data_IF_854832697184
#
_entry.id   IF_854832697184
#
_cell.length_a   1.000
_cell.length_b   1.000
_cell.length_c   1.000
_cell.angle_alpha   90.00
_cell.angle_beta   90.00
_cell.angle_gamma   90.00
#
_symmetry.space_group_name_H-M   'P 1'
#
loop_
_entity.id
_entity.type
_entity.pdbx_description
1 polymer ?
#
# COMPACT_ATOMS: atom_id res chain seq x y z
N UNK A 1 10.63 17.50 -6.94
CA UNK A 1 9.95 17.35 -5.67
C UNK A 1 9.19 15.75 -5.07
N UNK A 2 9.08 14.89 -6.03
CA UNK A 2 8.35 13.79 -5.38
C UNK A 2 8.95 13.06 -4.45
N UNK A 3 10.24 12.58 -4.46
CA UNK A 3 11.15 12.17 -3.61
C UNK A 3 10.91 12.71 -1.93
N UNK A 4 10.96 14.09 -2.02
CA UNK A 4 10.17 14.36 -0.31
C UNK A 4 9.33 13.88 0.05
N UNK A 5 8.31 13.88 -0.77
CA UNK A 5 7.08 13.26 -0.38
C UNK A 5 6.54 11.67 0.20
N UNK A 6 7.69 11.02 0.28
CA UNK A 6 7.65 9.66 0.68
C UNK A 6 8.03 9.63 2.24
N UNK A 7 7.28 9.14 2.82
CA UNK A 7 7.23 8.53 4.30
C UNK A 7 8.13 7.49 4.48
N UNK A 8 8.52 6.85 3.59
CA UNK A 8 9.31 5.54 3.52
C UNK A 8 7.88 4.15 4.06
N UNK A 9 6.70 4.33 3.82
CA UNK A 9 5.76 3.35 4.37
C UNK A 9 5.82 2.20 3.08
N UNK A 10 6.53 2.77 2.14
CA UNK A 10 6.59 1.67 0.93
C UNK A 10 7.85 1.28 0.78
N UNK A 11 8.41 0.57 0.80
CA UNK A 11 9.65 -0.15 0.09
C UNK A 11 9.70 -0.20 -1.51
N UNK A 12 9.81 0.62 -2.46
CA UNK A 12 9.60 0.55 -3.59
C UNK A 12 10.93 0.14 -4.35
N UNK A 13 11.78 -0.05 -3.51
CA UNK A 13 13.23 -0.78 -3.76
C UNK A 13 12.78 -2.29 -4.24
N UNK A 14 12.18 -2.54 -3.03
CA UNK A 14 11.90 -3.86 -2.85
C UNK A 14 10.61 -4.31 -3.90
N UNK A 15 9.62 -3.57 -4.19
CA UNK A 15 8.41 -3.15 -5.26
C UNK A 15 9.25 -3.89 -6.34
N UNK A 16 10.07 -2.60 -7.23
CA UNK A 16 11.08 -3.00 -8.12
C UNK A 16 11.89 -4.02 -8.37
N UNK A 17 12.67 -4.69 -7.23
CA UNK A 17 13.65 -5.85 -7.49
C UNK A 17 12.63 -7.15 -7.83
N UNK A 18 10.67 -7.09 -6.95
CA UNK A 18 10.32 -8.02 -7.24
C UNK A 18 9.60 -8.01 -8.55
N UNK A 19 9.15 -7.49 -9.09
CA UNK A 19 8.60 -7.19 -10.53
C UNK A 19 9.72 -7.26 -11.65
N UNK A 20 11.21 -7.55 -11.08
CA UNK A 20 12.01 -7.57 -12.08
C UNK A 20 12.74 -5.89 -12.89
N UNK A 21 11.98 -4.82 -12.28
CA UNK A 21 11.97 -3.56 -12.60
C UNK A 21 10.71 -3.32 -13.81
N UNK A 22 10.38 -4.37 -14.04
CA UNK A 22 9.11 -3.86 -14.82
C UNK A 22 8.02 -3.08 -14.79
N UNK A 23 7.90 -2.20 -15.62
CA UNK A 23 7.67 -0.74 -15.09
C UNK A 23 5.67 -1.04 -14.87
N UNK A 24 5.51 -1.40 -15.92
CA UNK A 24 4.18 -1.78 -16.44
C UNK A 24 3.15 -2.69 -15.56
N UNK A 25 4.06 -3.32 -14.82
CA UNK A 25 3.82 -4.70 -13.17
C UNK A 25 3.81 -3.60 -12.45
N UNK A 26 4.29 -2.70 -12.10
CA UNK A 26 4.28 -2.32 -10.84
C UNK A 26 3.35 -1.19 -10.88
N UNK A 27 3.20 -0.24 -12.00
CA UNK A 27 1.57 0.92 -12.24
C UNK A 27 0.57 0.12 -12.13
N UNK A 28 0.35 -1.52 -12.43
CA UNK A 28 -0.72 -2.10 -12.13
C UNK A 28 -1.07 -2.56 -10.89
N UNK A 29 0.27 -3.54 -10.30
CA UNK A 29 0.28 -3.44 -8.64
C UNK A 29 -0.39 -2.55 -8.23
N UNK A 30 0.54 -0.98 -7.82
CA UNK A 30 0.45 -0.23 -6.84
C UNK A 30 -1.41 0.73 -7.44
N UNK A 31 -1.77 0.44 -8.66
CA UNK A 31 -3.39 0.99 -9.14
C UNK A 31 -4.07 0.32 -8.22
N UNK A 32 -4.33 -1.57 -8.12
CA UNK A 32 -4.90 -2.43 -7.58
C UNK A 32 -5.15 -1.87 -6.23
N UNK A 33 -3.86 -2.06 -5.34
CA UNK A 33 -3.84 -2.21 -4.12
C UNK A 33 -4.41 -0.06 -3.73
N UNK A 34 -4.44 0.63 -4.29
CA UNK A 34 -5.08 1.79 -4.14
C UNK A 34 -6.73 1.69 -4.07
N UNK A 35 -6.97 0.96 -5.44
CA UNK A 35 -8.34 0.79 -5.43
C UNK A 35 -9.01 -0.10 -4.50
N UNK A 36 -8.86 -1.16 -4.37
CA UNK A 36 -8.55 -1.98 -3.01
C UNK A 36 -8.76 -1.57 -1.45
N UNK A 37 -7.80 -0.51 -1.69
CA UNK A 37 -7.81 0.38 -0.07
C UNK A 37 -9.26 1.12 0.24
N UNK A 38 -9.59 1.15 -0.95
CA UNK A 38 -10.92 2.69 -0.96
C UNK A 38 -11.99 0.93 0.08
N UNK A 39 -12.26 0.39 -0.62
CA UNK A 39 -12.99 -1.12 0.13
C UNK A 39 -12.52 -1.46 1.46
N UNK A 40 -11.23 -1.54 1.77
CA UNK A 40 -11.03 -2.17 2.65
C UNK A 40 -10.80 -1.24 4.13
N UNK A 41 -10.80 0.10 3.80
CA UNK A 41 -11.02 1.13 4.92
C UNK A 41 -12.12 1.06 5.17
N UNK A 42 -13.38 1.10 4.63
CA UNK A 42 -14.75 0.96 5.23
C UNK A 42 -14.92 -0.16 6.24
N UNK A 43 -14.32 -1.28 5.62
CA UNK A 43 -14.22 -2.83 6.33
C UNK A 43 -13.08 -2.79 7.53
N UNK A 44 -12.23 -1.68 8.10
CA UNK A 44 -11.40 -1.43 9.05
C UNK A 44 -12.16 -1.09 10.30
N UNK A 45 -13.42 -1.52 10.72
CA UNK A 45 -14.35 -1.34 11.75
C UNK A 45 -15.00 -1.98 12.88
N UNK A 46 -14.88 -2.35 14.11
CA UNK A 46 -14.66 -3.25 14.89
C UNK A 46 -15.95 -3.88 15.02
N UNK A 47 -17.03 -2.75 14.90
CA UNK A 47 -18.75 -3.42 15.00
C UNK A 47 -19.10 -4.35 13.42
N UNK A 48 -17.82 -4.08 12.44
CA UNK A 48 -18.42 -4.76 10.60
C UNK A 48 -17.71 -6.39 11.08
N UNK A 49 -19.30 -7.28 11.01
CA UNK A 49 -18.30 -9.13 11.26
C UNK A 49 -16.82 -9.42 10.54
N UNK A 50 -16.67 -8.27 8.94
CA UNK A 50 -15.43 -9.01 8.12
C UNK A 50 -14.34 -8.57 8.46
N UNK A 51 -14.12 -7.53 9.41
CA UNK A 51 -12.78 -6.56 10.05
C UNK A 51 -11.49 -7.24 10.03
N UNK A 52 -11.99 -8.80 10.56
CA UNK A 52 -10.77 -9.66 10.48
C UNK A 52 -10.53 -9.98 9.06
N UNK A 53 -10.77 -10.13 8.20
CA UNK A 53 -10.96 -11.24 6.63
C UNK A 53 -10.47 -9.66 5.76
N UNK A 54 -10.62 -8.82 6.05
CA UNK A 54 -10.20 -7.34 5.60
C UNK A 54 -8.83 -7.25 5.63
N UNK A 55 -8.65 -7.23 7.59
CA UNK A 55 -7.07 -7.18 8.03
C UNK A 55 -6.11 -7.91 7.15
N UNK A 56 -6.71 -9.74 7.05
CA UNK A 56 -6.22 -10.62 6.50
C UNK A 56 -5.71 -10.19 5.13
N UNK A 57 -6.69 -9.37 4.16
CA UNK A 57 -6.30 -9.82 2.97
C UNK A 57 -5.32 -8.43 2.84
N UNK A 58 -5.41 -7.40 3.49
CA UNK A 58 -4.63 -5.88 3.59
C UNK A 58 -3.16 -6.68 4.09
N UNK A 59 -3.14 -7.35 5.33
CA UNK A 59 -1.60 -7.99 5.50
C UNK A 59 -0.67 -8.36 3.90
N UNK A 60 -1.71 -9.38 3.76
CA UNK A 60 -0.91 -10.10 1.97
C UNK A 60 -0.97 -8.95 1.02
N UNK A 61 -1.35 -8.04 0.78
CA UNK A 61 -1.69 -7.31 -0.07
C UNK A 61 -0.24 -6.12 0.03
N UNK A 62 -0.74 -5.91 1.33
CA UNK A 62 0.70 -4.70 1.83
C UNK A 62 2.44 -5.29 1.91
N UNK A 63 2.15 -6.77 2.54
CA UNK A 63 3.58 -7.42 1.88
C UNK A 63 3.57 -7.61 0.41
N UNK A 64 2.89 -7.61 -0.55
CA UNK A 64 3.29 -8.11 -1.96
C UNK A 64 3.81 -6.81 -2.68
N UNK A 65 3.22 -5.46 -2.10
CA UNK A 65 3.60 -3.82 -2.68
C UNK A 65 5.51 -3.33 -2.12
N UNK A 66 5.60 -3.84 -0.54
CA UNK A 66 6.81 -3.25 0.15
C UNK A 66 6.16 -2.88 1.23
N UNK A 67 4.63 -2.54 1.39
CA UNK A 67 4.52 -1.91 2.59
C UNK A 67 4.12 -2.52 3.96
N UNK A 68 5.54 -3.55 3.94
CA UNK A 68 5.80 -4.19 5.17
C UNK A 68 5.33 -3.45 6.57
N UNK A 69 4.98 -2.10 6.80
CA UNK A 69 4.58 -1.82 8.34
C UNK A 69 3.11 -1.79 8.26
N UNK A 70 2.56 -1.91 6.92
CA UNK A 70 1.14 -1.90 7.15
C UNK A 70 0.74 -3.15 7.17
N UNK A 71 1.52 -4.53 6.69
CA UNK A 71 1.90 -5.77 6.84
C UNK A 71 1.55 -6.02 8.62
N UNK A 72 2.56 -5.23 9.27
CA UNK A 72 2.88 -5.91 10.74
C UNK A 72 1.89 -5.18 11.20
N UNK A 73 1.41 -3.87 11.27
CA UNK A 73 0.09 -3.37 11.81
C UNK A 73 -0.97 -4.49 12.06
N UNK A 74 -1.17 -5.04 10.38
CA UNK A 74 -2.16 -6.34 10.16
C UNK A 74 -2.33 -7.39 11.31
N UNK A 75 -0.80 -7.59 11.03
CA UNK A 75 -0.66 -9.12 11.83
C UNK A 75 -0.34 -9.10 12.94
N UNK A 76 -0.38 -7.46 13.87
CA UNK A 76 -0.51 -7.44 15.06
C UNK A 76 -2.37 -7.44 15.41
N UNK A 77 -3.11 -6.56 14.52
CA UNK A 77 -4.32 -6.23 14.94
C UNK A 77 -4.95 -7.76 14.95
N UNK A 78 -4.45 -8.89 13.61
CA UNK A 78 -5.01 -10.16 14.04
C UNK A 78 -4.73 -11.29 15.12
N UNK A 79 -3.53 -10.95 15.52
CA UNK A 79 -3.23 -11.45 17.15
C UNK A 79 -3.53 -11.05 18.29
N UNK A 80 -3.55 -9.28 18.82
CA UNK A 80 -4.49 -8.64 19.84
C UNK A 80 -5.78 -8.57 19.68
N UNK A 81 -6.58 -8.42 18.57
CA UNK A 81 -7.88 -7.86 17.62
C UNK A 81 -8.15 -6.61 17.42
N UNK A 82 -9.54 -6.18 17.98
CA UNK A 82 -9.84 -5.43 17.33
C UNK A 82 -9.24 -3.72 17.69
N UNK A 83 -8.36 -3.65 18.67
CA UNK A 83 -7.64 -2.44 19.47
C UNK A 83 -6.85 -1.78 18.58
N UNK A 84 -6.01 -3.02 17.56
CA UNK A 84 -5.25 -2.85 16.42
C UNK A 84 -5.61 -2.26 15.52
N UNK A 85 -6.72 -1.69 15.23
CA UNK A 85 -7.28 -1.40 13.96
C UNK A 85 -7.09 -0.07 13.71
N UNK A 86 -6.55 1.03 14.30
CA UNK A 86 -6.41 2.41 14.44
C UNK A 86 -4.77 2.07 13.74
N UNK A 87 -4.08 1.48 14.04
CA UNK A 87 -2.74 1.75 13.53
C UNK A 87 -2.46 1.12 12.29
N UNK A 88 -3.79 -0.01 12.21
CA UNK A 88 -3.98 -0.31 10.42
C UNK A 88 -4.14 0.75 9.55
N UNK A 89 -5.68 1.28 10.30
CA UNK A 89 -5.98 2.80 9.38
C UNK A 89 -4.72 3.52 9.18
N UNK A 90 -4.24 3.82 9.79
CA UNK A 90 -3.02 4.71 9.95
C UNK A 90 -1.85 4.29 9.10
N UNK A 91 -1.12 3.35 9.65
CA UNK A 91 -0.43 2.35 8.56
C UNK A 91 -0.86 2.47 6.89
N UNK A 92 -2.46 2.49 6.51
CA UNK A 92 -2.79 2.19 5.14
C UNK A 92 -2.77 3.60 4.43
N UNK A 93 -2.85 4.93 5.26
CA UNK A 93 -3.27 6.05 4.86
C UNK A 93 -1.58 6.64 4.42
N UNK A 94 -0.42 5.90 5.53
CA UNK A 94 0.99 6.39 5.06
C UNK A 94 1.41 5.50 3.86
N UNK A 95 0.70 4.74 4.00
CA UNK A 95 1.60 3.37 2.32
C UNK A 95 0.90 4.16 1.06
N UNK A 96 -0.62 4.83 1.18
CA UNK A 96 -1.60 5.43 0.25
C UNK A 96 -0.89 6.55 -0.09
N UNK A 97 -0.29 7.27 0.95
CA UNK A 97 0.94 8.56 0.37
C UNK A 97 1.66 8.41 -0.28
N UNK A 98 2.47 7.27 -0.07
CA UNK A 98 3.85 7.06 -0.60
C UNK A 98 3.54 6.11 -2.00
N UNK A 99 2.45 5.92 -2.18
CA UNK A 99 2.14 5.08 -3.71
C UNK A 99 1.73 6.19 -4.28
N UNK A 100 0.60 7.12 -3.83
CA UNK A 100 0.57 8.67 -4.79
C UNK A 100 1.59 9.50 -5.14
N UNK A 101 2.60 9.31 -3.95
CA UNK A 101 3.82 10.01 -4.46
C UNK A 101 4.93 9.51 -5.29
N UNK A 102 4.59 8.34 -5.57
CA UNK A 102 5.82 7.42 -6.45
C UNK A 102 4.88 7.49 -8.06
N UNK A 103 3.20 7.28 -8.21
CA UNK A 103 2.85 7.18 -9.13
C UNK A 103 3.04 8.51 -10.15
N UNK A 104 2.79 9.83 -9.16
CA UNK A 104 2.63 10.88 -9.58
C UNK A 104 4.70 11.26 -9.71
N UNK A 105 5.45 10.85 -9.34
CA UNK A 105 6.74 10.41 -10.09
C UNK A 105 6.52 9.90 -11.56
N UNK A 106 6.19 8.96 -11.39
CA UNK A 106 6.70 8.00 -12.68
C UNK A 106 6.04 8.68 -13.96
N UNK A 107 4.83 9.43 -13.73
CA UNK A 107 4.06 9.80 -14.66
C UNK A 107 4.61 11.42 -15.21
N UNK A 108 5.60 11.61 -14.14
CA UNK A 108 6.04 12.94 -14.70
C UNK A 108 7.33 12.46 -15.76
N UNK A 109 8.07 11.69 -14.96
CA UNK A 109 8.85 10.75 -16.19
C UNK A 109 8.54 10.55 -17.43
N UNK A 110 7.51 9.66 -17.28
CA UNK A 110 7.26 9.31 -18.98
C UNK A 110 6.69 10.50 -19.58
N UNK A 111 6.35 11.69 -19.14
CA UNK A 111 6.19 13.17 -19.90
C UNK A 111 7.37 13.24 -20.48
N UNK A 112 8.67 13.11 -19.61
CA UNK A 112 10.24 13.88 -19.82
C UNK A 112 10.87 12.62 -20.91
N UNK A 113 10.13 11.50 -21.27
CA UNK A 113 10.99 10.22 -22.36
C UNK A 113 9.83 9.77 -22.67
N UNK A 114 9.57 10.20 -23.75
CA UNK A 114 8.30 10.10 -24.69
C UNK A 114 8.38 8.16 -24.90
N UNK A 115 7.68 7.28 -24.45
CA UNK A 115 7.87 6.01 -24.92
C UNK A 115 7.70 5.60 -26.46
N UNK A 116 8.78 5.86 -27.53
CA UNK A 116 9.05 5.20 -28.64
C UNK A 116 8.82 3.98 -29.37
#
# INVERSE_FOLDING_TARGET
MARRDLTGAVDFKYLEDFTAGDGEVIDEVLSLFREQAAIWSALLDPSVEGWRDAVHTIKGAARGIGAFHLGDACALAEAEGPGGLDAVRNAMDAALGDVAAYAHERALQSLRTPRS
#
